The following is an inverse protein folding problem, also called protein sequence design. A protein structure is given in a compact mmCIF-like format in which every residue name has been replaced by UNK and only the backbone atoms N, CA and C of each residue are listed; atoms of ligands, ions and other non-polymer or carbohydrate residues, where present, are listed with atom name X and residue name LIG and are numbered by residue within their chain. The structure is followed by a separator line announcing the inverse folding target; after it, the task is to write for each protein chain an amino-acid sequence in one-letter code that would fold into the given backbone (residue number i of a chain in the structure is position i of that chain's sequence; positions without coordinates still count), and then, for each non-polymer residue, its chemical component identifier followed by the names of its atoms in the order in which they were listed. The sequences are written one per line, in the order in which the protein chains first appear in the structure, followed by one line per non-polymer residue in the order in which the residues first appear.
data_IF_676265475807
#
_entry.id   IF_676265475807
#
_cell.length_a   1.000
_cell.length_b   1.000
_cell.length_c   1.000
_cell.angle_alpha   90.00
_cell.angle_beta   90.00
_cell.angle_gamma   90.00
#
_symmetry.space_group_name_H-M   'P 1'
#
loop_
_entity.id
_entity.type
_entity.pdbx_description
1 polymer ?
#
# COMPACT_ATOMS: atom_id res chain seq x y z
N UNK A 1 -29.10 7.65 -2.04
CA UNK A 1 -28.01 8.54 -3.00
C UNK A 1 -26.71 7.87 -2.87
N UNK A 2 -26.47 7.83 -4.15
CA UNK A 2 -24.86 7.06 -3.85
C UNK A 2 -23.45 7.75 -3.95
N UNK A 3 -22.58 7.16 -3.66
CA UNK A 3 -21.54 8.21 -3.91
C UNK A 3 -21.22 8.55 -5.16
N UNK A 4 -21.58 8.26 -6.42
CA UNK A 4 -21.20 8.69 -7.84
C UNK A 4 -21.75 10.15 -7.78
N UNK A 5 -23.12 10.07 -7.08
CA UNK A 5 -23.86 11.43 -7.21
C UNK A 5 -23.39 12.28 -6.14
N UNK A 6 -22.18 12.51 -5.48
CA UNK A 6 -21.51 13.45 -4.37
C UNK A 6 -20.98 14.41 -5.24
N UNK A 7 -21.07 15.62 -5.46
CA UNK A 7 -20.45 17.02 -5.89
C UNK A 7 -19.16 16.70 -5.47
N UNK A 8 -18.37 17.16 -6.31
CA UNK A 8 -17.12 17.28 -5.69
C UNK A 8 -17.37 19.00 -4.63
N UNK A 9 -16.17 18.32 -3.68
CA UNK A 9 -16.21 19.34 -2.74
C UNK A 9 -17.03 19.19 -1.23
N UNK A 10 -17.50 17.80 -1.81
CA UNK A 10 -18.90 17.83 -0.80
C UNK A 10 -18.48 16.47 0.47
N UNK A 11 -18.96 16.33 1.42
CA UNK A 11 -18.41 15.60 2.12
C UNK A 11 -19.53 14.73 2.63
N UNK A 12 -19.52 13.33 2.36
CA UNK A 12 -21.14 12.83 2.95
C UNK A 12 -20.61 11.26 4.18
N UNK A 13 -21.58 10.88 4.71
CA UNK A 13 -21.08 9.62 5.47
C UNK A 13 -21.64 8.23 4.54
N UNK A 14 -21.01 7.56 4.67
CA UNK A 14 -21.30 6.20 3.65
C UNK A 14 -22.46 5.52 4.83
N UNK A 15 -23.00 5.20 4.36
CA UNK A 15 -24.61 4.48 4.86
C UNK A 15 -24.21 3.14 4.76
N UNK A 16 -24.25 2.44 3.92
CA UNK A 16 -23.96 1.16 3.15
C UNK A 16 -22.50 1.02 2.18
N UNK A 17 -21.87 -0.14 2.38
CA UNK A 17 -20.80 -0.84 0.95
C UNK A 17 -21.72 -2.08 0.60
N UNK A 18 -21.90 -1.69 -0.61
CA UNK A 18 -22.44 -2.94 -1.71
C UNK A 18 -21.40 -3.56 -2.04
N UNK A 19 -21.70 -4.79 -3.01
CA UNK A 19 -21.43 -5.72 -3.73
C UNK A 19 -20.96 -7.01 -2.72
N UNK A 20 -20.66 -7.59 -3.27
CA UNK A 20 -20.59 -9.21 -2.33
C UNK A 20 -18.93 -9.96 -2.72
N UNK A 21 -18.82 -10.45 -1.53
CA UNK A 21 -17.85 -11.54 -1.72
C UNK A 21 -16.18 -10.41 -1.41
N UNK A 22 -15.42 -10.49 -2.69
CA UNK A 22 -14.52 -10.35 -2.25
C UNK A 22 -14.45 -8.78 -2.63
N UNK A 23 -15.45 -8.30 -3.57
CA UNK A 23 -15.53 -6.69 -3.83
C UNK A 23 -15.91 -6.24 -2.81
N UNK A 24 -16.79 -6.18 -1.97
CA UNK A 24 -16.89 -5.51 -0.72
C UNK A 24 -15.98 -5.77 0.27
N UNK A 25 -15.10 -7.02 0.32
CA UNK A 25 -13.76 -6.94 1.14
C UNK A 25 -12.99 -5.79 0.74
N UNK A 26 -12.72 -5.65 -0.67
CA UNK A 26 -12.29 -4.44 -1.34
C UNK A 26 -12.29 -2.89 -0.69
N UNK A 27 -13.44 -2.90 -0.89
CA UNK A 27 -14.33 -1.33 -0.46
C UNK A 27 -13.67 -1.25 1.02
N UNK A 28 -13.49 -2.44 1.90
CA UNK A 28 -13.36 -2.26 3.52
C UNK A 28 -11.71 -1.93 3.37
N UNK A 29 -10.94 -2.63 2.66
CA UNK A 29 -9.77 -3.07 2.77
C UNK A 29 -9.24 -1.62 2.25
N UNK A 30 -9.70 -0.63 1.65
CA UNK A 30 -9.58 0.46 1.26
C UNK A 30 -10.22 1.72 2.12
N UNK A 31 -10.45 0.96 3.06
CA UNK A 31 -11.20 2.50 4.17
C UNK A 31 -12.73 2.88 3.84
N UNK A 32 -13.49 2.41 2.90
CA UNK A 32 -14.99 3.04 3.07
C UNK A 32 -15.80 1.84 3.49
N UNK A 33 -15.48 2.69 4.86
CA UNK A 33 -16.67 1.35 6.05
C UNK A 33 -17.84 2.32 6.33
N UNK A 34 -18.58 1.37 6.70
CA UNK A 34 -20.20 2.30 6.86
C UNK A 34 -19.89 3.07 8.28
N UNK A 35 -20.83 4.09 8.17
CA UNK A 35 -20.28 5.28 9.18
C UNK A 35 -19.03 6.41 9.19
N UNK A 36 -18.15 5.58 7.99
CA UNK A 36 -17.08 6.72 7.66
C UNK A 36 -17.35 7.94 6.53
N UNK A 37 -16.31 9.24 6.97
CA UNK A 37 -16.84 10.28 6.26
C UNK A 37 -16.34 10.21 5.09
N UNK A 38 -16.65 10.54 3.57
CA UNK A 38 -16.06 10.73 2.19
C UNK A 38 -16.14 12.10 1.60
N UNK A 39 -15.22 12.24 1.38
CA UNK A 39 -15.08 13.72 0.46
C UNK A 39 -14.65 13.45 -0.86
N UNK A 40 -15.82 13.81 -2.13
CA UNK A 40 -15.09 14.07 -3.46
C UNK A 40 -14.30 15.14 -3.54
N UNK A 41 -13.26 15.12 -4.39
CA UNK A 41 -11.49 15.91 -4.52
C UNK A 41 -11.64 16.68 -6.09
N UNK A 42 -12.09 15.45 -6.20
CA UNK A 42 -12.29 16.01 -7.93
C UNK A 42 -12.31 14.49 -9.12
N UNK A 43 -12.69 14.73 -10.32
CA UNK A 43 -12.91 13.44 -11.28
C UNK A 43 -11.49 13.67 -11.88
N UNK A 44 -11.41 12.48 -12.17
CA UNK A 44 -9.93 12.45 -13.50
C UNK A 44 -10.54 13.09 -14.91
N UNK A 45 -9.50 13.97 -15.82
CA UNK A 45 -9.79 14.46 -16.93
C UNK A 45 -11.13 14.19 -17.85
N UNK A 46 -10.72 12.74 -17.85
CA UNK A 46 -11.95 11.86 -18.70
C UNK A 46 -13.47 11.70 -18.07
N UNK A 47 -13.49 11.88 -16.72
CA UNK A 47 -14.61 12.11 -15.72
C UNK A 47 -14.90 10.60 -15.29
N UNK A 48 -14.08 9.81 -15.15
CA UNK A 48 -13.77 8.75 -14.39
C UNK A 48 -12.42 8.15 -14.38
N UNK A 49 -11.80 7.89 -12.97
CA UNK A 49 -12.34 8.10 -12.07
C UNK A 49 -12.16 8.60 -10.89
N UNK A 50 -13.23 8.48 -10.24
CA UNK A 50 -13.09 9.84 -8.88
C UNK A 50 -12.19 9.93 -8.13
N UNK A 51 -11.66 10.49 -7.69
CA UNK A 51 -10.58 11.00 -5.96
C UNK A 51 -11.41 11.52 -4.72
N UNK A 52 -11.08 10.34 -4.35
CA UNK A 52 -12.00 10.38 -2.58
C UNK A 52 -11.12 11.05 -1.72
N UNK A 53 -11.17 11.66 -0.89
CA UNK A 53 -10.65 11.42 0.56
C UNK A 53 -11.43 11.06 1.19
N UNK A 54 -10.69 10.08 2.60
CA UNK A 54 -11.44 9.39 3.43
C UNK A 54 -10.34 9.97 4.26
N UNK A 55 -10.91 10.11 5.63
CA UNK A 55 -10.07 10.53 6.56
C UNK A 55 -8.80 11.89 6.29
N UNK A 56 -7.39 11.21 6.30
CA UNK A 56 -6.16 11.86 5.78
C UNK A 56 -5.63 11.12 4.55
N UNK A 57 -6.53 10.90 3.92
CA UNK A 57 -5.76 9.97 2.73
C UNK A 57 -6.37 10.04 1.31
N UNK A 58 -5.94 10.40 0.00
CA UNK A 58 -6.84 10.06 -1.40
C UNK A 58 -6.47 8.94 -1.61
N UNK A 59 -7.82 8.42 -2.13
CA UNK A 59 -7.84 7.43 -3.33
C UNK A 59 -8.83 7.65 -4.00
N UNK A 60 -8.75 6.74 -5.34
CA UNK A 60 -9.58 6.50 -6.34
C UNK A 60 -10.46 5.90 -6.97
N UNK A 61 -11.52 5.89 -7.34
CA UNK A 61 -12.36 5.09 -7.07
C UNK A 61 -12.97 4.87 -8.89
N UNK A 62 -13.53 3.58 -9.33
CA UNK A 62 -14.17 3.57 -10.58
C UNK A 62 -16.02 4.50 -10.50
N UNK A 63 -16.30 5.01 -11.26
CA UNK A 63 -17.53 5.21 -11.04
C UNK A 63 -18.10 4.05 -10.51
N UNK A 64 -18.48 3.08 -11.64
CA UNK A 64 -18.95 1.88 -11.44
C UNK A 64 -19.07 1.54 -10.01
N UNK A 65 -17.93 1.76 -9.73
CA UNK A 65 -17.85 0.88 -8.02
C UNK A 65 -18.53 2.12 -6.96
N UNK A 66 -18.33 3.72 -7.34
CA UNK A 66 -19.18 3.86 -6.46
C UNK A 66 -20.63 4.22 -6.63
N UNK A 67 -21.09 3.77 -7.61
CA UNK A 67 -22.20 3.39 -7.70
C UNK A 67 -23.15 2.50 -6.84
N UNK A 68 -22.02 1.13 -6.09
CA UNK A 68 -22.60 0.20 -5.03
C UNK A 68 -21.93 0.77 -3.54
N UNK A 69 -21.52 2.32 -3.36
CA UNK A 69 -21.36 2.59 -1.76
C UNK A 69 -22.45 3.97 -1.56
N UNK A 70 -23.73 3.41 -0.99
CA UNK A 70 -24.89 4.25 -0.48
C UNK A 70 -24.64 5.26 0.54
N UNK A 71 -24.42 6.59 0.43
CA UNK A 71 -24.07 8.21 0.93
C UNK A 71 -25.51 8.64 1.76
N UNK A 72 -25.36 9.17 2.73
CA UNK A 72 -26.16 10.21 3.43
C UNK A 72 -25.57 11.34 4.29
N UNK A 73 -26.12 12.13 5.00
CA UNK A 73 -25.89 13.27 5.48
C UNK A 73 -24.72 14.37 5.11
N UNK A 74 -25.10 14.20 3.49
CA UNK A 74 -23.69 15.42 2.60
C UNK A 74 -24.31 16.67 3.27
N UNK A 75 -22.85 17.48 2.88
CA UNK A 75 -22.48 18.80 3.66
C UNK A 75 -21.60 19.45 3.09
N UNK A 76 -21.36 20.40 2.75
CA UNK A 76 -19.57 21.54 2.35
C UNK A 76 -19.05 20.83 3.49
N UNK A 77 -17.78 20.13 2.27
CA UNK A 77 -16.23 20.17 3.21
C UNK A 77 -16.07 21.34 4.04
N UNK A 78 -16.08 21.00 5.13
CA UNK A 78 -15.32 22.22 6.26
C UNK A 78 -13.70 22.29 5.85
N UNK A 79 -13.15 23.28 6.03
CA UNK A 79 -11.60 23.09 5.86
C UNK A 79 -10.92 22.81 6.86
N UNK A 80 -11.19 21.55 6.76
CA UNK A 80 -9.95 20.56 7.73
C UNK A 80 -8.53 21.31 7.78
N UNK A 81 -8.79 22.18 9.23
CA UNK A 81 -7.53 22.44 9.12
C UNK A 81 -6.87 21.33 10.25
N UNK A 82 -5.80 20.90 9.60
CA UNK A 82 -4.88 19.78 10.42
C UNK A 82 -4.52 19.98 11.61
N UNK A 83 -5.61 19.24 12.51
CA UNK A 83 -4.84 19.72 13.53
C UNK A 83 -3.49 19.54 13.92
N UNK A 84 -2.38 19.87 14.46
CA UNK A 84 -1.13 19.98 14.85
C UNK A 84 -1.30 19.25 16.36
N UNK A 85 -1.56 17.78 16.13
CA UNK A 85 -1.33 17.17 17.43
C UNK A 85 0.12 17.18 17.78
N UNK A 86 0.27 17.67 18.88
CA UNK A 86 2.22 17.76 19.30
C UNK A 86 2.57 16.40 19.43
N UNK A 87 3.13 16.26 18.90
CA UNK A 87 4.52 15.30 18.92
C UNK A 87 4.88 15.14 20.53
N UNK A 88 4.33 14.08 21.20
CA UNK A 88 4.45 13.81 22.35
C UNK A 88 5.91 13.06 21.84
N UNK A 89 7.20 13.33 21.84
CA UNK A 89 8.14 12.31 21.43
C UNK A 89 8.22 11.59 22.52
N UNK A 90 7.79 10.08 22.32
CA UNK A 90 8.21 8.71 23.21
C UNK A 90 9.62 8.86 22.83
N UNK A 91 10.46 8.88 23.85
CA UNK A 91 11.85 8.13 24.04
C UNK A 91 11.90 6.85 23.48
N UNK A 92 12.87 6.42 22.33
CA UNK A 92 12.80 4.93 21.34
C UNK A 92 13.40 4.40 22.75
N UNK A 93 12.83 2.99 22.55
CA UNK A 93 13.26 2.15 23.41
C UNK A 93 14.34 1.88 23.09
N UNK A 94 15.22 1.94 22.06
CA UNK A 94 16.03 1.51 21.23
C UNK A 94 16.31 0.80 20.23
N UNK A 95 16.57 0.35 19.68
CA UNK A 95 16.61 -0.47 18.50
C UNK A 95 17.03 -2.21 18.98
N UNK A 96 17.71 -2.26 20.34
CA UNK A 96 18.54 -3.50 20.02
C UNK A 96 20.00 -3.65 20.08
N UNK A 97 20.43 -2.73 19.44
CA UNK A 97 21.49 -2.07 18.97
C UNK A 97 22.59 -2.83 19.29
N UNK A 98 22.51 -2.83 20.97
CA UNK A 98 23.38 -3.08 21.95
C UNK A 98 23.53 -3.98 22.32
N UNK A 99 23.30 -5.44 21.81
CA UNK A 99 23.56 -7.10 21.52
C UNK A 99 22.34 -7.98 22.57
N UNK A 100 21.43 -7.05 22.94
CA UNK A 100 20.39 -7.90 24.26
C UNK A 100 19.28 -8.72 22.88
N UNK A 101 19.41 -8.30 21.98
CA UNK A 101 18.79 -9.40 21.27
C UNK A 101 19.34 -10.08 20.07
N UNK A 102 20.33 -9.48 19.96
CA UNK A 102 21.47 -10.74 18.57
C UNK A 102 22.37 -10.42 19.44
N UNK A 103 22.76 -12.39 19.88
CA UNK A 103 24.23 -12.68 19.92
C UNK A 103 24.70 -12.85 18.38
N UNK A 104 25.99 -12.27 18.53
CA UNK A 104 26.87 -12.03 17.33
C UNK A 104 27.38 -13.87 17.10
N UNK A 105 27.35 -14.43 18.03
CA UNK A 105 27.64 -15.85 17.88
C UNK A 105 26.67 -16.59 17.09
N UNK A 106 25.53 -16.07 17.39
CA UNK A 106 24.18 -17.32 16.64
C UNK A 106 24.10 -16.69 15.09
N UNK A 107 24.57 -15.41 14.84
CA UNK A 107 24.49 -15.00 13.34
C UNK A 107 25.28 -16.12 12.68
N UNK A 108 24.79 -16.24 11.67
CA UNK A 108 25.09 -17.04 10.12
C UNK A 108 25.13 -16.11 9.24
N UNK A 109 25.74 -15.28 8.84
CA UNK A 109 25.96 -14.52 7.67
C UNK A 109 25.89 -15.31 6.14
N UNK A 110 24.83 -14.82 5.60
CA UNK A 110 25.20 -15.77 4.47
C UNK A 110 26.18 -15.39 3.68
N UNK A 111 27.00 -16.29 2.93
CA UNK A 111 27.77 -15.91 1.98
C UNK A 111 27.61 -15.01 0.72
N UNK A 112 28.76 -14.00 0.54
CA UNK A 112 28.82 -12.69 -0.16
C UNK A 112 28.52 -13.32 -1.52
N UNK A 113 28.85 -14.51 -2.22
CA UNK A 113 28.36 -15.05 -3.07
C UNK A 113 27.10 -15.32 -3.56
N UNK A 114 26.05 -15.56 -2.39
CA UNK A 114 24.45 -15.82 -2.24
C UNK A 114 24.02 -14.19 -2.80
N UNK A 115 23.15 -15.30 -4.07
CA UNK A 115 22.39 -13.71 -4.89
C UNK A 115 20.64 -13.33 -3.66
N UNK A 116 21.33 -12.07 -2.83
CA UNK A 116 19.86 -11.43 -2.26
C UNK A 116 18.72 -11.07 -3.28
N UNK A 117 17.44 -11.68 -2.86
CA UNK A 117 16.24 -10.79 -3.50
C UNK A 117 15.65 -10.50 -2.52
N UNK A 118 14.74 -9.00 -3.13
CA UNK A 118 14.36 -8.39 -2.32
C UNK A 118 13.12 -8.17 -3.16
N UNK A 119 12.24 -7.81 -2.74
CA UNK A 119 10.78 -7.14 -2.90
C UNK A 119 10.59 -5.54 -1.86
N UNK A 120 10.36 -4.48 -2.78
CA UNK A 120 9.82 -3.22 -2.65
C UNK A 120 7.91 -3.29 -2.52
N UNK A 121 7.17 -3.86 -1.63
CA UNK A 121 6.17 -3.90 -1.15
C UNK A 121 5.31 -2.56 -0.20
N UNK A 122 4.47 -2.14 -0.60
CA UNK A 122 3.48 -0.80 0.18
C UNK A 122 2.62 -0.42 -0.60
N UNK A 123 1.70 0.49 0.35
CA UNK A 123 0.40 1.03 -1.07
C UNK A 123 1.00 1.81 -2.17
N UNK A 124 -0.09 2.31 -3.12
CA UNK A 124 -0.49 2.83 -3.78
C UNK A 124 0.25 4.55 -3.29
N UNK A 125 1.11 5.08 -3.97
CA UNK A 125 1.94 6.45 -4.25
C UNK A 125 2.83 6.53 -2.62
N UNK A 126 2.90 5.55 -1.77
CA UNK A 126 4.03 5.18 -1.21
C UNK A 126 5.03 5.96 -1.04
N UNK A 127 5.64 5.57 -1.98
CA UNK A 127 6.88 6.09 -2.84
C UNK A 127 8.18 4.85 -2.98
N UNK A 128 7.47 3.98 -3.35
CA UNK A 128 8.28 2.67 -3.31
C UNK A 128 9.18 2.39 -4.71
N UNK A 129 8.42 2.82 -6.30
CA UNK A 129 9.33 3.52 -7.25
C UNK A 129 10.37 4.56 -7.06
N UNK A 130 9.74 5.70 -5.87
CA UNK A 130 11.34 6.79 -6.07
C UNK A 130 12.18 6.16 -5.28
N UNK A 131 12.13 5.16 -4.23
CA UNK A 131 12.96 4.10 -3.10
C UNK A 131 13.98 3.53 -4.22
N UNK A 132 13.04 2.74 -5.41
CA UNK A 132 13.61 1.74 -6.30
C UNK A 132 14.31 2.61 -7.04
N UNK A 133 14.10 3.54 -7.77
CA UNK A 133 14.83 3.96 -8.93
C UNK A 133 16.30 4.98 -8.16
N UNK A 134 16.43 4.96 -6.62
CA UNK A 134 17.60 5.56 -5.75
C UNK A 134 18.23 4.39 -5.59
N UNK A 135 18.03 3.42 -5.37
CA UNK A 135 18.53 1.77 -5.19
C UNK A 135 19.01 1.42 -6.01
N UNK A 136 18.51 1.44 -7.39
CA UNK A 136 19.01 0.78 -8.74
C UNK A 136 19.76 1.50 -9.46
N UNK A 137 19.30 3.26 -9.77
CA UNK A 137 19.51 3.80 -10.84
C UNK A 137 19.25 3.67 -11.97
N UNK A 138 19.75 3.10 -12.80
CA UNK A 138 20.16 3.15 -14.26
C UNK A 138 20.06 1.04 -14.67
N UNK A 139 20.40 0.56 -13.39
CA UNK A 139 20.18 -0.73 -13.78
C UNK A 139 19.48 -1.58 -13.35
N UNK A 140 18.32 -1.35 -13.99
CA UNK A 140 16.80 -1.72 -14.16
C UNK A 140 16.50 -2.77 -15.27
N UNK A 141 15.42 -4.05 -15.16
CA UNK A 141 14.97 -4.09 -16.12
C UNK A 141 13.58 -4.06 -15.54
N UNK A 142 12.53 -3.72 -17.57
CA UNK A 142 11.23 -3.54 -16.90
C UNK A 142 10.61 -4.82 -17.85
N UNK A 143 9.80 -5.03 -17.66
CA UNK A 143 8.95 -6.39 -18.16
C UNK A 143 7.69 -6.18 -17.61
N UNK A 144 6.62 -7.67 -18.33
CA UNK A 144 5.45 -8.16 -17.01
C UNK A 144 5.55 -8.96 -16.06
N UNK A 145 4.78 -9.02 -15.08
CA UNK A 145 4.70 -10.29 -14.55
C UNK A 145 4.09 -11.31 -15.34
N UNK A 146 4.45 -12.63 -15.73
CA UNK A 146 4.36 -13.67 -16.44
C UNK A 146 2.55 -13.73 -16.11
N UNK A 147 2.29 -14.02 -17.58
CA UNK A 147 0.50 -14.09 -17.66
C UNK A 147 -0.59 -12.75 -16.89
N UNK A 148 -0.08 -11.55 -17.31
CA UNK A 148 -0.74 -10.59 -16.76
C UNK A 148 -0.19 -9.30 -17.74
N UNK A 149 -0.99 -8.21 -17.62
CA UNK A 149 -0.24 -6.95 -17.89
C UNK A 149 0.14 -6.10 -16.56
N UNK A 150 0.39 -6.25 -15.92
CA UNK A 150 1.23 -5.77 -14.52
C UNK A 150 2.76 -5.87 -14.96
N UNK A 151 3.40 -4.54 -15.09
CA UNK A 151 4.14 -4.01 -14.89
C UNK A 151 5.46 -4.58 -14.14
N UNK A 152 6.79 -5.43 -14.02
CA UNK A 152 7.19 -5.97 -13.35
C UNK A 152 8.76 -5.08 -13.61
N UNK A 153 9.81 -4.47 -12.38
CA UNK A 153 10.24 -3.68 -12.41
C UNK A 153 11.64 -4.34 -11.50
N UNK A 154 13.02 -5.05 -12.07
CA UNK A 154 13.41 -5.53 -11.32
C UNK A 154 14.81 -4.42 -11.37
N UNK A 155 15.79 -4.88 -10.34
CA UNK A 155 17.16 -4.14 -10.50
C UNK A 155 17.90 -4.53 -9.42
N UNK A 156 19.45 -4.02 -9.70
CA UNK A 156 20.48 -4.82 -8.88
C UNK A 156 20.91 -3.31 -7.74
N UNK A 157 20.66 -3.26 -6.90
CA UNK A 157 21.48 -2.62 -5.90
C UNK A 157 22.62 -2.00 -6.11
N UNK A 158 22.71 -0.52 -6.55
CA UNK A 158 24.09 0.41 -6.85
C UNK A 158 25.04 -0.03 -5.42
N UNK A 159 26.53 -0.53 -6.16
CA UNK A 159 27.36 -1.25 -5.28
C UNK A 159 27.19 -2.49 -4.31
N UNK A 160 26.11 -3.36 -4.87
CA UNK A 160 25.86 -4.28 -4.78
C UNK A 160 25.53 -5.16 -5.16
N UNK A 161 26.41 -6.13 -6.29
CA UNK A 161 25.99 -6.42 -7.45
C UNK A 161 25.22 -7.27 -7.03
N UNK A 162 25.41 -8.62 -5.79
CA UNK A 162 24.73 -9.36 -5.99
C UNK A 162 23.70 -9.53 -4.86
N UNK A 163 22.84 -8.26 -4.98
CA UNK A 163 21.55 -7.67 -4.24
C UNK A 163 20.80 -7.47 -5.37
N UNK A 164 19.51 -7.87 -5.86
CA UNK A 164 18.23 -7.82 -6.42
C UNK A 164 17.39 -7.37 -5.75
N UNK A 165 16.65 -6.62 -6.52
CA UNK A 165 15.11 -5.74 -5.66
C UNK A 165 14.35 -5.87 -6.62
N UNK A 166 13.11 -6.35 -6.55
CA UNK A 166 12.20 -6.13 -7.48
C UNK A 166 10.46 -5.24 -7.14
N UNK A 167 10.29 -4.20 -7.77
CA UNK A 167 9.16 -3.20 -7.30
C UNK A 167 8.15 -4.20 -7.48
N UNK A 168 7.46 -4.27 -6.55
CA UNK A 168 5.91 -4.59 -6.81
C UNK A 168 4.67 -3.82 -6.75
N UNK A 169 3.56 -4.04 -7.39
CA UNK A 169 2.97 -2.84 -7.89
C UNK A 169 2.29 -2.54 -6.24
N UNK A 170 1.95 -1.35 -6.20
CA UNK A 170 0.99 -0.72 -5.29
C UNK A 170 -0.50 -1.22 -4.93
N UNK A 171 -0.30 -1.85 -3.57
CA UNK A 171 -1.49 -2.20 -3.18
C UNK A 171 -1.90 -2.24 -1.99
N UNK A 172 -3.66 -2.44 -1.66
CA UNK A 172 -3.71 -2.01 -0.19
C UNK A 172 -4.17 -3.35 0.79
N UNK A 173 -3.92 -4.48 0.09
CA UNK A 173 -4.01 -5.43 0.98
C UNK A 173 -3.94 -6.88 -0.21
N UNK A 174 -3.19 -8.07 0.86
CA UNK A 174 -3.13 -9.03 -0.03
C UNK A 174 -4.36 -10.02 -0.09
N UNK A 175 -5.70 -9.36 -0.31
CA UNK A 175 -6.84 -10.10 -1.10
C UNK A 175 -6.90 -9.86 -2.31
N UNK A 176 -6.74 -11.61 -2.88
CA UNK A 176 -6.56 -11.80 -4.71
C UNK A 176 -7.98 -11.02 -5.09
N UNK A 177 -8.15 -9.53 -5.46
CA UNK A 177 -8.90 -8.98 -5.96
C UNK A 177 -8.97 -8.55 -7.29
N UNK A 178 -8.13 -7.67 -7.21
CA UNK A 178 -7.17 -6.61 -8.42
C UNK A 178 -5.96 -7.58 -8.80
N UNK A 179 -5.90 -7.62 -9.92
CA UNK A 179 -4.17 -7.89 -10.88
C UNK A 179 -3.16 -8.29 -10.22
N UNK A 180 -2.97 -6.61 -9.68
CA UNK A 180 -1.54 -5.67 -8.94
C UNK A 180 -2.15 -6.73 -7.45
N UNK A 181 -2.60 -6.70 -6.93
CA UNK A 181 -3.00 -7.59 -5.79
C UNK A 181 -2.61 -9.43 -5.97
N UNK A 182 -3.30 -9.70 -7.01
CA UNK A 182 -3.21 -11.15 -7.18
C UNK A 182 -1.25 -11.49 -7.75
N UNK A 183 -1.01 -10.39 -8.21
CA UNK A 183 0.43 -10.57 -8.61
C UNK A 183 1.54 -10.38 -7.84
N UNK A 184 1.14 -9.17 -6.93
CA UNK A 184 2.11 -9.46 -5.21
C UNK A 184 2.09 -10.51 -4.38
N UNK A 185 0.50 -10.86 -4.62
CA UNK A 185 0.53 -12.27 -3.61
C UNK A 185 1.66 -13.11 -4.27
N UNK A 186 1.49 -13.56 -5.27
CA UNK A 186 1.82 -15.37 -5.97
C UNK A 186 3.11 -14.83 -5.79
N UNK A 187 3.74 -13.43 -6.09
CA UNK A 187 5.44 -13.13 -6.18
C UNK A 187 5.52 -13.46 -4.96
N UNK A 188 5.32 -13.09 -3.47
CA UNK A 188 5.52 -13.18 -1.97
C UNK A 188 5.28 -14.62 -1.52
N UNK A 189 4.68 -15.19 -2.17
CA UNK A 189 4.10 -16.70 -1.73
C UNK A 189 5.37 -18.04 -3.11
N UNK A 190 5.67 -17.44 -3.84
CA UNK A 190 6.37 -18.43 -5.27
C UNK A 190 7.53 -18.36 -5.28
N UNK A 191 8.01 -16.83 -5.36
CA UNK A 191 9.70 -16.67 -5.47
C UNK A 191 10.10 -16.48 -4.50
N UNK A 192 9.53 -16.71 -3.69
CA UNK A 192 10.49 -16.72 -2.22
C UNK A 192 11.23 -15.55 -1.52
N UNK A 193 11.11 -14.05 -2.14
CA UNK A 193 12.23 -12.99 -1.97
C UNK A 193 12.97 -13.70 -0.23
N UNK A 194 14.15 -13.22 -0.22
CA UNK A 194 15.16 -13.11 1.32
C UNK A 194 14.55 -12.38 2.28
N UNK A 195 13.98 -11.24 1.45
CA UNK A 195 12.89 -10.28 2.34
C UNK A 195 12.42 -9.26 1.50
N UNK A 196 11.70 -8.27 2.60
CA UNK A 196 10.61 -7.43 1.72
C UNK A 196 10.78 -6.66 2.40
N UNK A 197 11.11 -5.57 1.63
CA UNK A 197 10.92 -3.99 2.42
C UNK A 197 9.99 -3.05 1.97
N UNK A 198 8.99 -3.40 3.38
CA UNK A 198 7.41 -2.85 3.28
C UNK A 198 7.83 -1.08 3.44
N UNK A 199 6.99 -0.38 2.61
CA UNK A 199 7.09 0.98 2.64
C UNK A 199 6.06 1.36 3.36
N UNK A 200 5.71 2.46 4.40
CA UNK A 200 4.83 2.41 4.93
C UNK A 200 4.95 4.27 5.32
N UNK A 201 3.50 4.63 4.30
CA UNK A 201 3.00 6.33 4.99
C UNK A 201 3.10 5.90 6.02
N UNK A 202 3.75 6.93 6.93
CA UNK A 202 3.42 7.49 8.41
C UNK A 202 2.61 8.30 8.49
N UNK A 203 1.76 9.17 7.25
CA UNK A 203 0.89 9.94 7.69
C UNK A 203 -0.82 8.73 7.29
N UNK A 204 -0.73 7.63 7.28
CA UNK A 204 -1.60 7.29 7.37
C UNK A 204 -1.56 5.78 7.87
N UNK A 205 -0.77 5.72 8.85
CA UNK A 205 -0.21 4.60 9.24
C UNK A 205 -1.03 3.27 9.84
N UNK A 206 -2.45 3.54 10.23
CA UNK A 206 -3.79 2.36 10.13
C UNK A 206 -3.75 1.64 8.89
N UNK A 207 -4.20 2.50 7.36
CA UNK A 207 -4.41 1.67 7.00
C UNK A 207 -2.94 0.77 6.05
N UNK A 208 -2.44 1.25 6.15
CA UNK A 208 -0.74 0.45 5.83
C UNK A 208 -0.87 -0.41 6.98
N UNK A 209 -1.14 -0.96 7.78
CA UNK A 209 -1.07 -2.03 8.56
C UNK A 209 -1.92 -2.93 8.00
N UNK A 210 -2.84 -2.77 7.63
CA UNK A 210 -3.41 -3.69 6.40
C UNK A 210 -2.82 -4.15 5.57
N UNK A 211 -1.73 -4.06 4.71
CA UNK A 211 -0.55 -4.85 4.00
C UNK A 211 0.31 -5.13 4.97
N UNK A 212 0.91 -4.40 5.78
CA UNK A 212 1.99 -4.71 6.72
C UNK A 212 1.88 -6.15 7.60
N UNK A 213 1.15 -6.02 7.99
CA UNK A 213 0.08 -7.47 9.03
C UNK A 213 0.38 -8.96 8.34
N UNK A 214 -0.66 -9.16 6.98
CA UNK A 214 -0.01 -10.16 5.71
C UNK A 214 1.25 -10.50 5.87
N UNK A 215 2.14 -9.17 5.31
CA UNK A 215 3.39 -9.34 4.43
C UNK A 215 4.27 -9.81 5.78
N UNK A 216 4.04 -9.24 6.76
CA UNK A 216 5.12 -10.29 8.28
C UNK A 216 4.44 -11.33 8.30
N UNK A 217 3.20 -11.98 8.30
CA UNK A 217 3.10 -13.40 8.31
C UNK A 217 3.40 -14.36 7.50
N UNK A 218 3.53 -14.18 6.38
CA UNK A 218 4.50 -14.34 5.54
C UNK A 218 5.62 -14.66 5.18
N UNK A 219 6.17 -13.86 5.58
CA UNK A 219 8.08 -14.10 6.19
C UNK A 219 8.48 -15.08 7.10
N UNK A 220 7.34 -14.71 8.30
CA UNK A 220 7.74 -15.32 9.57
C UNK A 220 7.74 -16.82 9.61
N UNK A 221 7.18 -17.44 8.54
CA UNK A 221 6.82 -19.16 8.14
C UNK A 221 8.32 -19.39 7.35
N UNK A 222 8.74 -18.52 6.89
CA UNK A 222 9.44 -19.49 5.50
C UNK A 222 11.25 -19.86 5.86
#
# INVERSE_FOLDING_TARGET
MTLRDLPVGKTATIRSVGGEGALRQHFLDMGLIPQGEVTVVKYAPMGDPVELRIHSYELTLRLADAEKIEIENIRDAGQVKPEKKERTVIPHPGLGEGGKYHEKETEHPLPDTEVLTFALAGNQNCGKTTLFNQLTGSSQHVGNFPGVTVDRKDGTIRGKENTLVTDLPGIYSMSPYSSEEIVTRNFVLNEHPKGIINIVDATNIERNLYLTMPVSYTHLRA
#
